data_IF_276380112520
#
_entry.id   IF_276380112520
#
_cell.length_a   1.000
_cell.length_b   1.000
_cell.length_c   1.000
_cell.angle_alpha   90.00
_cell.angle_beta   90.00
_cell.angle_gamma   90.00
#
_symmetry.space_group_name_H-M   'P 1'
#
loop_
_entity.id
_entity.type
_entity.pdbx_description
1 polymer ?
#
# COMPACT_ATOMS: atom_id res chain seq x y z
N UNK A 1 -10.70 12.28 -5.30
CA UNK A 1 -10.05 13.06 -6.24
C UNK A 1 -9.53 11.34 -7.29
N UNK A 2 -8.76 12.10 -8.83
CA UNK A 2 -8.30 10.73 -9.55
C UNK A 2 -6.74 10.64 -9.09
N UNK A 3 -6.82 9.35 -8.53
CA UNK A 3 -5.01 8.57 -9.05
C UNK A 3 -4.66 7.97 -9.86
N UNK A 4 -3.55 8.33 -10.62
CA UNK A 4 -2.97 7.64 -11.76
C UNK A 4 -1.88 7.13 -11.49
N UNK A 5 -1.09 6.44 -11.68
CA UNK A 5 0.15 5.78 -12.05
C UNK A 5 0.78 6.36 -13.15
N UNK A 6 -0.20 6.99 -14.02
CA UNK A 6 0.52 7.72 -15.30
C UNK A 6 0.31 8.93 -15.15
N UNK A 7 1.13 9.60 -16.27
CA UNK A 7 1.60 11.19 -16.11
C UNK A 7 0.54 11.69 -16.75
N UNK A 8 -0.38 11.32 -17.63
CA UNK A 8 -1.57 12.18 -18.22
C UNK A 8 -2.92 11.48 -17.83
N UNK A 9 -3.76 12.17 -17.61
CA UNK A 9 -5.25 11.46 -17.46
C UNK A 9 -5.81 11.80 -19.01
N UNK A 10 -6.17 10.42 -19.51
CA UNK A 10 -6.77 10.30 -20.88
C UNK A 10 -8.26 11.78 -20.89
N UNK A 11 -8.61 12.19 -21.48
CA UNK A 11 -9.94 13.43 -21.91
C UNK A 11 -9.99 14.31 -20.97
N UNK A 12 -8.97 14.50 -20.54
CA UNK A 12 -8.50 15.65 -19.65
C UNK A 12 -6.83 16.63 -20.16
N UNK A 13 -7.37 17.94 -20.13
CA UNK A 13 -5.92 18.78 -19.91
C UNK A 13 -5.72 19.25 -18.14
N UNK A 14 -4.04 19.59 -18.17
CA UNK A 14 -3.70 20.22 -16.49
C UNK A 14 -3.54 21.29 -16.91
N UNK A 15 -4.41 22.12 -16.21
CA UNK A 15 -4.07 23.57 -16.38
C UNK A 15 -2.79 23.89 -14.99
N UNK A 16 -2.55 23.30 -14.16
CA UNK A 16 -1.57 24.03 -13.43
C UNK A 16 -0.80 22.58 -13.10
N UNK A 17 0.25 22.36 -12.60
CA UNK A 17 1.14 21.59 -11.78
C UNK A 17 1.61 22.33 -10.57
N UNK A 18 1.39 21.47 -9.31
CA UNK A 18 1.51 21.85 -8.20
C UNK A 18 2.92 21.58 -7.49
N UNK A 19 3.48 21.13 -7.76
CA UNK A 19 4.69 20.12 -7.60
C UNK A 19 4.63 18.92 -7.17
N UNK A 20 5.48 18.27 -6.82
CA UNK A 20 5.64 16.75 -5.81
C UNK A 20 5.03 16.68 -5.09
N UNK A 21 4.30 15.35 -4.55
CA UNK A 21 3.94 15.33 -3.33
C UNK A 21 4.41 13.48 -2.77
N UNK A 22 4.77 13.38 -1.88
CA UNK A 22 5.38 12.02 -1.30
C UNK A 22 4.51 12.08 0.30
N UNK A 23 4.16 10.92 0.25
CA UNK A 23 3.65 10.22 1.69
C UNK A 23 4.18 8.79 1.89
N UNK A 24 4.50 8.78 3.16
CA UNK A 24 4.88 7.89 3.80
C UNK A 24 4.26 6.96 5.49
N UNK A 25 4.23 6.03 5.35
CA UNK A 25 3.86 5.23 6.82
C UNK A 25 4.24 4.14 7.22
N UNK A 26 4.68 4.33 8.66
CA UNK A 26 5.66 3.42 9.46
C UNK A 26 4.34 2.96 10.40
N UNK A 27 4.22 1.40 10.50
CA UNK A 27 3.75 0.29 11.76
C UNK A 27 4.18 -0.51 12.53
N UNK A 28 4.04 -0.44 13.53
CA UNK A 28 4.46 -2.00 13.88
C UNK A 28 3.22 -2.35 14.87
N UNK A 29 3.80 -4.17 14.34
CA UNK A 29 2.76 -5.10 14.93
C UNK A 29 3.03 -5.90 16.19
N UNK A 30 2.05 -6.40 16.71
CA UNK A 30 2.53 -6.98 18.03
C UNK A 30 2.63 -8.70 17.44
N UNK A 31 4.70 -9.22 18.10
CA UNK A 31 5.16 -10.65 17.66
C UNK A 31 4.18 -12.26 17.29
N UNK A 32 3.04 -11.86 18.57
CA UNK A 32 2.55 -12.72 18.43
C UNK A 32 1.72 -13.19 16.62
N UNK A 33 1.17 -12.42 15.77
CA UNK A 33 0.76 -12.63 14.32
C UNK A 33 1.88 -13.05 13.60
N UNK A 34 3.06 -12.34 14.15
CA UNK A 34 4.36 -12.73 12.83
C UNK A 34 4.80 -14.35 12.78
N UNK A 35 4.83 -14.66 14.08
CA UNK A 35 5.20 -15.63 14.17
C UNK A 35 4.32 -16.82 13.65
N UNK A 36 2.74 -16.75 13.30
CA UNK A 36 1.98 -17.50 12.57
C UNK A 36 1.93 -17.31 11.10
N UNK A 37 2.07 -16.39 10.94
CA UNK A 37 3.05 -15.91 9.47
C UNK A 37 4.01 -16.61 9.36
N UNK A 38 5.16 -16.65 9.80
CA UNK A 38 6.13 -17.39 9.80
C UNK A 38 5.80 -18.90 9.06
N UNK A 39 5.05 -19.46 10.06
CA UNK A 39 5.02 -20.97 9.68
C UNK A 39 3.88 -20.87 8.28
N UNK A 40 2.86 -19.79 7.93
CA UNK A 40 2.33 -19.47 6.63
C UNK A 40 3.53 -19.60 5.73
N UNK A 41 4.21 -18.63 5.59
CA UNK A 41 5.51 -18.54 4.57
C UNK A 41 5.86 -19.77 3.82
N UNK A 42 5.92 -20.54 4.53
CA UNK A 42 6.33 -21.85 4.46
C UNK A 42 5.85 -22.68 3.26
N UNK A 43 4.33 -22.93 3.71
CA UNK A 43 3.59 -23.88 3.08
C UNK A 43 2.92 -22.90 1.41
N UNK A 44 3.45 -21.64 1.47
CA UNK A 44 2.84 -20.77 0.57
C UNK A 44 1.36 -20.18 0.71
N UNK A 45 0.70 -19.29 0.50
CA UNK A 45 -0.36 -18.24 0.17
C UNK A 45 -0.29 -17.22 0.61
N UNK A 46 -1.55 -16.68 0.83
CA UNK A 46 -1.71 -14.94 1.39
C UNK A 46 -1.28 -15.06 2.75
N UNK A 47 -0.75 -13.91 3.61
CA UNK A 47 -0.75 -13.80 4.62
C UNK A 47 -1.69 -12.39 5.24
N UNK A 48 -2.96 -12.55 5.10
CA UNK A 48 -3.88 -12.26 5.36
C UNK A 48 -3.42 -10.94 5.85
N UNK A 49 -3.11 -10.68 7.19
CA UNK A 49 -2.94 -9.93 8.29
C UNK A 49 -1.52 -8.79 7.67
N UNK A 50 -0.95 -9.03 6.45
CA UNK A 50 0.11 -7.98 6.39
C UNK A 50 -0.66 -8.08 5.04
N UNK A 51 -1.51 -8.26 4.21
CA UNK A 51 -2.41 -7.64 3.50
C UNK A 51 -3.11 -6.92 4.28
N UNK A 52 -4.51 -7.19 5.04
CA UNK A 52 -4.79 -6.15 5.54
C UNK A 52 -3.99 -4.96 5.87
N UNK A 53 -3.02 -5.20 6.39
CA UNK A 53 -1.77 -3.98 7.24
C UNK A 53 -1.40 -3.29 5.91
N UNK A 54 -1.26 -3.57 4.91
CA UNK A 54 -0.82 -3.08 3.91
C UNK A 54 -1.79 -2.05 2.96
N UNK A 55 -2.69 -2.68 3.40
CA UNK A 55 -4.09 -2.09 2.57
C UNK A 55 -4.52 -0.53 3.22
N UNK A 56 -4.85 -1.01 4.60
CA UNK A 56 -4.43 0.27 5.71
C UNK A 56 -3.36 1.23 5.88
N UNK A 57 -2.32 0.61 5.26
CA UNK A 57 -1.44 1.41 5.59
C UNK A 57 -1.67 2.46 4.20
N UNK A 58 -1.85 1.95 3.02
CA UNK A 58 -1.85 2.51 1.51
C UNK A 58 -2.87 3.33 1.54
N UNK A 59 -4.50 2.79 2.04
CA UNK A 59 -5.69 3.91 1.77
C UNK A 59 -6.14 4.59 3.35
#
# INVERSE_FOLDING_TARGET
>A
MIYSTTESIPGRETESVVGVVTGNVVQSKHIGRDLMAGLKSIVGGEIRGYTEMLTEARN
#
